data_IF_885077373102
#
_entry.id   IF_885077373102
#
_cell.length_a   1.000
_cell.length_b   1.000
_cell.length_c   1.000
_cell.angle_alpha   90.00
_cell.angle_beta   90.00
_cell.angle_gamma   90.00
#
_symmetry.space_group_name_H-M   'P 1'
#
loop_
_entity.id
_entity.type
_entity.pdbx_description
1 polymer ?
#
# COMPACT_ATOMS: atom_id res chain seq x y z
N UNK A 1 11.37 7.15 12.26
CA UNK A 1 12.24 6.33 13.51
C UNK A 1 12.48 4.69 13.25
N UNK A 2 13.86 4.59 13.32
CA UNK A 2 14.08 2.95 12.47
C UNK A 2 14.09 1.94 13.91
N UNK A 3 13.99 1.02 14.05
CA UNK A 3 13.71 -0.86 15.09
C UNK A 3 14.77 -0.22 15.84
N UNK A 4 16.22 0.07 15.31
CA UNK A 4 17.12 0.05 16.30
C UNK A 4 17.00 1.22 17.43
N UNK A 5 16.11 2.59 17.15
CA UNK A 5 15.71 3.65 18.12
C UNK A 5 14.82 2.74 19.16
N UNK A 6 13.63 2.61 18.65
CA UNK A 6 12.61 1.63 19.13
C UNK A 6 13.63 1.02 20.12
N UNK A 7 13.85 -0.11 19.67
CA UNK A 7 14.70 -0.71 20.64
C UNK A 7 15.44 -0.60 21.45
N UNK A 8 16.20 0.71 21.67
CA UNK A 8 17.06 0.99 22.55
C UNK A 8 15.98 2.00 23.44
N UNK A 9 14.97 2.47 23.58
CA UNK A 9 13.87 3.28 23.85
C UNK A 9 13.18 2.11 24.59
N UNK A 10 13.12 0.49 24.66
CA UNK A 10 12.22 -0.04 25.01
C UNK A 10 13.12 -1.07 25.87
N UNK A 11 14.43 -0.89 26.01
CA UNK A 11 15.83 -1.48 26.71
C UNK A 11 15.77 -2.83 25.57
N UNK A 12 15.03 -3.26 24.53
CA UNK A 12 15.54 -4.42 24.18
C UNK A 12 16.22 -4.83 23.04
N UNK A 13 16.15 -6.15 22.48
CA UNK A 13 17.35 -6.07 20.64
C UNK A 13 16.39 -5.74 19.52
N UNK A 14 16.75 -5.51 18.99
CA UNK A 14 16.38 -5.15 17.61
C UNK A 14 15.13 -5.97 17.19
N UNK A 15 15.88 -7.32 17.36
CA UNK A 15 15.64 -8.36 16.92
C UNK A 15 14.34 -8.70 17.54
N UNK A 16 14.15 -8.68 18.92
CA UNK A 16 12.98 -8.23 19.93
C UNK A 16 12.04 -7.88 19.27
N UNK A 17 11.95 -6.47 19.21
CA UNK A 17 11.19 -5.57 18.56
C UNK A 17 10.72 -5.71 16.94
N UNK A 18 11.42 -6.56 16.19
CA UNK A 18 11.47 -6.63 15.43
C UNK A 18 9.97 -8.21 15.18
N UNK A 19 10.47 -9.30 16.33
CA UNK A 19 9.67 -10.39 16.80
C UNK A 19 7.73 -9.61 17.10
N UNK A 20 8.13 -9.10 17.87
CA UNK A 20 6.67 -8.63 18.72
C UNK A 20 6.04 -8.09 17.06
N UNK A 21 6.57 -6.82 16.70
CA UNK A 21 5.65 -6.52 15.47
C UNK A 21 5.19 -7.14 14.31
N UNK A 22 6.33 -8.47 14.13
CA UNK A 22 5.31 -9.73 13.24
C UNK A 22 4.81 -10.69 13.77
N UNK A 23 4.34 -10.26 15.39
CA UNK A 23 3.17 -11.31 15.69
C UNK A 23 4.22 -12.59 16.26
N UNK A 24 5.43 -12.80 16.13
CA UNK A 24 6.14 -13.80 16.22
C UNK A 24 7.14 -14.02 17.32
N UNK A 25 6.46 -13.59 18.47
CA UNK A 25 6.66 -13.27 19.81
C UNK A 25 6.15 -14.19 21.30
N UNK A 26 5.13 -15.11 20.19
CA UNK A 26 5.43 -16.92 21.67
C UNK A 26 6.53 -16.59 22.99
N UNK A 27 7.62 -16.55 22.69
CA UNK A 27 8.54 -16.65 23.64
C UNK A 27 8.98 -15.37 24.67
N UNK A 28 8.40 -14.33 24.10
CA UNK A 28 8.58 -12.70 24.84
C UNK A 28 7.41 -12.61 25.83
N UNK A 29 7.61 -11.76 26.94
CA UNK A 29 6.71 -12.04 27.76
C UNK A 29 5.58 -10.61 27.49
N UNK A 30 4.54 -10.86 28.12
CA UNK A 30 3.27 -9.64 27.68
C UNK A 30 3.66 -8.77 28.53
N UNK A 31 4.38 -7.97 29.60
CA UNK A 31 4.72 -6.88 29.91
C UNK A 31 5.66 -6.35 29.17
N UNK A 32 6.86 -7.31 28.60
CA UNK A 32 7.42 -6.56 27.48
C UNK A 32 7.33 -6.67 25.84
N UNK A 33 6.10 -7.20 25.62
CA UNK A 33 5.39 -7.07 24.58
C UNK A 33 4.71 -5.96 24.87
N UNK A 34 4.00 -5.76 25.50
CA UNK A 34 2.89 -4.04 25.87
C UNK A 34 3.91 -2.99 25.94
N UNK A 35 5.50 -2.78 26.56
CA UNK A 35 6.08 -1.94 26.70
C UNK A 35 6.48 -1.54 25.19
N UNK A 36 7.06 -2.47 24.56
CA UNK A 36 7.34 -2.31 22.85
C UNK A 36 6.36 -1.63 22.08
N UNK A 37 5.22 -2.25 22.40
CA UNK A 37 3.86 -1.99 21.62
C UNK A 37 3.63 -0.51 21.76
N UNK A 38 3.82 0.06 23.42
CA UNK A 38 3.28 1.32 23.53
C UNK A 38 4.21 2.21 22.90
N UNK A 39 5.80 1.95 23.23
CA UNK A 39 6.78 3.08 22.44
C UNK A 39 6.38 3.03 20.58
N UNK A 40 6.18 1.88 20.09
CA UNK A 40 6.38 1.88 18.48
C UNK A 40 4.85 3.05 18.58
N UNK A 41 3.85 2.49 18.77
CA UNK A 41 2.61 3.62 19.09
C UNK A 41 2.58 5.43 19.19
N UNK A 42 3.95 5.49 20.58
CA UNK A 42 3.79 6.78 20.88
C UNK A 42 4.72 7.31 20.10
N UNK A 43 6.03 6.67 19.16
CA UNK A 43 7.01 7.21 18.42
C UNK A 43 5.97 7.20 16.93
N UNK A 44 5.10 6.80 16.52
CA UNK A 44 4.63 6.42 15.69
C UNK A 44 5.32 5.15 14.49
N UNK A 45 5.98 4.26 15.15
CA UNK A 45 6.90 3.68 14.08
C UNK A 45 6.08 2.44 13.47
N UNK A 46 6.46 2.33 12.28
CA UNK A 46 5.77 1.08 11.75
C UNK A 46 6.87 0.64 10.98
N UNK A 47 7.37 -1.14 11.06
CA UNK A 47 8.36 -1.86 10.77
C UNK A 47 7.88 -1.69 9.40
N UNK A 48 9.41 -1.14 8.20
CA UNK A 48 9.47 -1.39 6.89
C UNK A 48 8.45 -2.67 6.18
N UNK A 49 9.22 -3.66 7.03
CA UNK A 49 9.00 -5.03 6.89
C UNK A 49 7.14 -5.25 6.54
N UNK A 50 6.18 -4.54 7.55
CA UNK A 50 5.08 -4.79 7.80
C UNK A 50 3.98 -4.30 6.82
N UNK A 51 4.76 -3.20 5.52
CA UNK A 51 4.49 -2.72 4.91
C UNK A 51 3.96 -3.76 3.63
N UNK A 52 5.29 -4.55 3.63
CA UNK A 52 5.18 -5.74 3.20
C UNK A 52 4.73 -6.87 2.92
N UNK A 53 4.74 -7.53 4.24
CA UNK A 53 3.73 -8.70 4.60
C UNK A 53 2.94 -9.00 5.43
N UNK A 54 1.77 -7.67 5.66
CA UNK A 54 0.59 -7.63 5.05
C UNK A 54 -0.29 -8.13 4.16
N UNK A 55 -0.09 -9.52 3.73
CA UNK A 55 -1.13 -9.85 2.84
C UNK A 55 -2.51 -10.14 2.90
N UNK A 56 -2.52 -10.16 3.94
CA UNK A 56 -4.00 -9.77 4.81
C UNK A 56 -4.61 -8.47 4.64
N UNK A 57 -4.15 -7.16 5.32
CA UNK A 57 -4.63 -6.09 5.49
C UNK A 57 -4.96 -5.08 4.42
N UNK A 58 -6.05 -4.98 3.65
CA UNK A 58 -6.35 -3.51 3.00
C UNK A 58 -5.69 -2.25 2.92
N UNK A 59 -4.95 -1.96 2.22
CA UNK A 59 -4.28 -0.46 1.95
C UNK A 59 -5.52 0.51 2.25
N UNK A 60 -6.51 0.15 2.09
CA UNK A 60 -7.57 1.59 1.74
C UNK A 60 -7.28 2.42 0.71
N UNK A 61 -6.50 1.44 -0.39
CA UNK A 61 -6.04 2.43 -1.62
C UNK A 61 -6.06 2.12 -3.14
N UNK A 62 -7.09 2.74 -3.56
CA UNK A 62 -7.06 2.15 -5.14
C UNK A 62 -6.41 2.68 -5.90
N UNK A 63 -6.33 2.94 -6.73
CA UNK A 63 -5.51 3.11 -7.74
C UNK A 63 -6.28 3.41 -9.28
N UNK A 64 -6.50 4.56 -9.80
CA UNK A 64 -6.80 5.12 -11.28
C UNK A 64 -6.02 5.79 -12.31
N UNK A 65 -5.86 5.00 -13.43
CA UNK A 65 -5.26 5.02 -15.01
C UNK A 65 -5.99 5.85 -15.48
N UNK A 66 -6.21 6.71 -16.14
CA UNK A 66 -6.78 7.59 -17.24
C UNK A 66 -5.70 7.21 -18.10
N UNK A 67 -6.66 7.41 -19.54
CA UNK A 67 -5.89 7.39 -21.09
C UNK A 67 -5.09 8.87 -20.90
N UNK A 68 -6.38 9.96 -21.03
CA UNK A 68 -6.07 11.60 -20.56
C UNK A 68 -6.93 11.77 -19.64
N UNK A 69 -6.24 12.65 -19.05
CA UNK A 69 -6.55 13.57 -17.49
C UNK A 69 -7.79 14.58 -17.95
N UNK A 70 -7.79 15.14 -19.08
CA UNK A 70 -8.50 16.00 -19.43
C UNK A 70 -9.84 15.86 -19.73
N UNK A 71 -10.28 14.53 -20.30
CA UNK A 71 -11.29 14.07 -20.86
C UNK A 71 -12.01 13.54 -19.50
N UNK A 72 -11.20 12.99 -18.10
CA UNK A 72 -11.59 12.23 -17.13
C UNK A 72 -12.38 13.14 -15.99
N UNK A 73 -12.75 14.49 -16.25
CA UNK A 73 -13.23 15.25 -15.13
C UNK A 73 -14.78 14.77 -14.51
N UNK A 74 -15.73 14.16 -15.15
CA UNK A 74 -16.72 13.99 -14.69
C UNK A 74 -16.78 12.09 -13.32
N UNK A 75 -15.83 11.52 -14.43
CA UNK A 75 -15.49 10.33 -13.79
C UNK A 75 -14.92 10.08 -12.46
N UNK A 76 -14.06 11.35 -12.54
CA UNK A 76 -12.89 11.42 -11.40
C UNK A 76 -13.84 11.94 -9.77
N UNK A 77 -14.95 12.35 -10.48
CA UNK A 77 -15.80 13.04 -9.17
C UNK A 77 -16.81 11.65 -8.59
N UNK A 78 -17.48 10.86 -9.42
CA UNK A 78 -17.72 9.34 -9.10
C UNK A 78 -17.32 8.81 -8.27
N UNK A 79 -15.73 8.75 -8.98
CA UNK A 79 -14.57 7.62 -8.24
C UNK A 79 -14.41 8.18 -6.96
N UNK A 80 -13.84 9.78 -6.64
CA UNK A 80 -13.66 10.02 -5.63
C UNK A 80 -14.57 10.01 -4.62
N UNK A 81 -16.19 10.17 -5.15
CA UNK A 81 -16.89 9.88 -4.30
C UNK A 81 -17.54 8.86 -3.49
N UNK A 82 -17.51 7.71 -4.14
CA UNK A 82 -17.62 6.08 -4.26
C UNK A 82 -16.78 5.63 -3.37
N UNK A 83 -15.46 6.13 -3.79
CA UNK A 83 -14.20 5.52 -2.53
C UNK A 83 -14.15 6.46 -1.14
N UNK A 84 -14.67 7.74 -1.48
CA UNK A 84 -14.64 8.02 -0.08
C UNK A 84 -15.77 7.50 1.15
N UNK A 85 -16.66 7.12 0.78
CA UNK A 85 -18.11 6.59 1.57
C UNK A 85 -17.62 5.55 2.04
N UNK A 86 -16.39 4.51 1.11
CA UNK A 86 -16.18 3.26 1.47
C UNK A 86 -14.79 3.44 2.24
N UNK A 87 -14.32 4.51 2.60
CA UNK A 87 -12.94 5.12 3.57
C UNK A 87 -11.40 4.73 2.98
N UNK A 88 -11.98 4.55 1.39
CA UNK A 88 -10.85 4.64 1.04
C UNK A 88 -10.07 6.10 0.11
N UNK A 89 -8.83 5.86 -0.10
CA UNK A 89 -7.79 6.79 -1.08
C UNK A 89 -7.73 6.55 -2.45
N UNK A 90 -7.98 7.66 -2.64
CA UNK A 90 -7.65 7.37 -4.79
C UNK A 90 -6.35 7.93 -5.07
N UNK A 91 -5.25 7.25 -5.81
CA UNK A 91 -4.35 7.76 -6.40
C UNK A 91 -4.52 7.44 -7.89
N UNK A 92 -4.05 8.87 -8.66
CA UNK A 92 -4.44 9.09 -9.73
C UNK A 92 -2.96 9.13 -10.89
N UNK A 93 -3.09 8.37 -11.97
CA UNK A 93 -1.69 8.72 -12.89
C UNK A 93 -2.57 8.47 -14.16
N UNK A 94 -1.43 9.06 -15.27
CA UNK A 94 -2.23 9.58 -16.33
C UNK A 94 -1.34 8.59 -17.13
N UNK A 95 -1.69 8.24 -18.37
CA UNK A 95 -1.08 7.71 -19.01
C UNK A 95 -0.60 8.23 -20.47
N UNK A 96 -1.26 9.17 -20.89
CA UNK A 96 -0.90 10.96 -21.79
C UNK A 96 -1.50 10.17 -23.12
N UNK A 97 -2.06 9.05 -23.28
CA UNK A 97 -1.88 8.58 -24.61
C UNK A 97 -1.27 7.33 -25.11
N UNK A 98 -0.21 7.05 -24.39
CA UNK A 98 0.81 6.02 -24.10
C UNK A 98 0.96 4.61 -23.91
N UNK A 99 0.86 3.43 -24.59
CA UNK A 99 0.77 2.50 -24.08
C UNK A 99 1.52 1.71 -23.48
N UNK A 100 2.90 2.27 -23.49
CA UNK A 100 3.92 2.03 -22.43
C UNK A 100 4.01 2.86 -21.28
N UNK A 101 3.30 4.20 -21.34
CA UNK A 101 3.54 4.55 -20.16
C UNK A 101 2.38 4.25 -19.24
N UNK A 102 1.07 3.77 -19.96
CA UNK A 102 0.10 2.72 -19.25
C UNK A 102 0.76 1.35 -18.28
N UNK A 103 1.54 0.76 -19.13
CA UNK A 103 2.25 -0.29 -18.01
C UNK A 103 3.60 -0.31 -17.81
N UNK A 104 3.81 1.44 -17.20
CA UNK A 104 4.48 1.80 -16.27
C UNK A 104 3.79 2.10 -14.97
N UNK A 105 2.62 2.67 -15.24
CA UNK A 105 1.50 3.25 -14.27
C UNK A 105 1.08 1.85 -13.50
N UNK A 106 0.54 0.71 -14.44
CA UNK A 106 0.45 -0.21 -13.74
C UNK A 106 1.10 -1.21 -12.93
N UNK A 107 2.61 -1.01 -13.51
CA UNK A 107 3.69 -1.46 -12.56
C UNK A 107 3.88 -0.72 -11.09
N UNK A 108 3.85 0.67 -11.35
CA UNK A 108 3.83 1.57 -10.17
C UNK A 108 3.11 1.41 -9.27
N UNK A 109 1.59 1.24 -9.61
CA UNK A 109 0.77 0.87 -8.68
C UNK A 109 0.50 -0.57 -8.13
N UNK A 110 1.34 -1.70 -8.73
CA UNK A 110 1.26 -3.07 -7.71
C UNK A 110 2.23 -2.71 -7.28
N UNK A 111 3.46 -2.02 -7.58
CA UNK A 111 4.29 -2.09 -6.39
C UNK A 111 3.87 -1.43 -5.19
N UNK A 112 2.90 -0.72 -5.08
CA UNK A 112 2.25 0.28 -3.69
C UNK A 112 1.58 -0.74 -3.16
N UNK A 113 0.94 -2.05 -3.66
CA UNK A 113 0.22 -2.74 -3.09
C UNK A 113 -1.26 -2.62 -2.70
N UNK A 114 -1.76 -1.90 -4.12
CA UNK A 114 -2.99 -1.03 -3.15
C UNK A 114 -4.49 -2.03 -3.70
N UNK A 115 -5.10 -2.02 -3.03
CA UNK A 115 -6.18 -2.53 -3.52
C UNK A 115 -7.08 -3.23 -4.21
N UNK A 116 -7.00 -2.33 -5.78
CA UNK A 116 -7.46 -2.65 -6.80
C UNK A 116 -7.34 -1.35 -7.98
N UNK A 117 -7.42 -1.68 -8.75
CA UNK A 117 -6.77 -0.72 -10.29
C UNK A 117 -7.66 -0.58 -11.15
N UNK A 118 -8.69 1.08 -11.33
CA UNK A 118 -9.19 1.01 -12.21
C UNK A 118 -8.42 1.75 -13.73
N UNK A 119 -8.38 1.05 -14.65
CA UNK A 119 -7.96 1.41 -15.93
C UNK A 119 -9.22 2.09 -16.94
N UNK A 120 -8.47 2.89 -17.47
CA UNK A 120 -8.84 3.51 -18.96
C UNK A 120 -8.02 3.25 -19.83
N UNK A 121 -8.27 1.78 -20.84
CA UNK A 121 -6.96 1.49 -21.30
C UNK A 121 -6.88 2.74 -22.80
N UNK A 122 -5.81 2.71 -23.32
CA UNK A 122 -4.97 3.31 -24.38
C UNK A 122 -5.34 3.35 -25.55
N UNK A 123 -5.40 1.90 -25.71
CA UNK A 123 -6.06 0.97 -26.93
C UNK A 123 -7.04 0.03 -26.42
N UNK A 124 -7.72 -0.50 -27.30
CA UNK A 124 -8.56 -1.56 -27.49
C UNK A 124 -8.20 -2.78 -27.31
N UNK A 125 -6.51 -3.14 -27.35
CA UNK A 125 -6.22 -4.01 -26.85
C UNK A 125 -4.93 -3.88 -25.57
N UNK A 126 -5.44 -4.08 -24.25
CA UNK A 126 -5.01 -3.81 -23.13
C UNK A 126 -4.46 -5.18 -22.32
N UNK A 127 -4.46 -6.26 -23.46
CA UNK A 127 -4.17 -7.63 -22.75
C UNK A 127 -2.38 -7.49 -21.67
N UNK A 128 -1.74 -6.69 -21.94
CA UNK A 128 -0.51 -6.65 -21.50
C UNK A 128 -0.63 -6.14 -20.27
N UNK A 129 -1.32 -5.20 -20.24
CA UNK A 129 -1.90 -4.52 -18.74
C UNK A 129 -3.07 -5.41 -18.14
N UNK A 130 -3.82 -6.19 -18.33
CA UNK A 130 -4.41 -7.19 -17.92
C UNK A 130 -3.43 -8.41 -17.37
N UNK A 131 -2.57 -8.88 -18.35
CA UNK A 131 -1.76 -9.73 -18.12
C UNK A 131 -0.87 -9.08 -16.28
N UNK A 132 -0.41 -8.35 -16.78
CA UNK A 132 0.63 -7.87 -15.63
C UNK A 132 -0.81 -7.78 -14.16
N UNK A 133 -1.57 -6.89 -14.56
CA UNK A 133 -2.49 -7.36 -12.69
C UNK A 133 -2.86 -8.74 -12.65
N UNK A 134 -2.86 -9.84 -13.60
CA UNK A 134 -2.99 -10.89 -13.42
C UNK A 134 -2.28 -11.90 -12.44
N UNK A 135 -0.88 -11.37 -12.96
CA UNK A 135 0.30 -11.86 -12.43
C UNK A 135 0.74 -11.45 -10.59
N UNK A 136 0.10 -10.69 -10.93
CA UNK A 136 0.10 -9.65 -9.31
C UNK A 136 -0.77 -10.42 -8.42
N UNK A 137 -1.58 -10.59 -8.49
CA UNK A 137 -2.91 -11.09 -7.67
C UNK A 137 -2.48 -12.47 -7.40
#
# INVERSE_FOLDING_TARGET
MTINEIAKLAGVSPSTVSKIMNNKDSSISTETREHVLRIAKEYHYKPYASVITSSTSKSLCIGVIFRNASEASSSVEGILSAARAEGYSVLFYESNLSAEQELKNVSAMLDLNIDGIILEPVSSDFKSAEEQIKRAG
#
